data_IF_374426910659
#
_entry.id   IF_374426910659
#
_cell.length_a   1.000
_cell.length_b   1.000
_cell.length_c   1.000
_cell.angle_alpha   90.00
_cell.angle_beta   90.00
_cell.angle_gamma   90.00
#
_symmetry.space_group_name_H-M   'P 1'
#
loop_
_entity.id
_entity.type
_entity.pdbx_description
1 polymer ?
#
# COMPACT_ATOMS: atom_id res chain seq x y z
N UNK A 1 18.45 -20.44 6.30
CA UNK A 1 19.93 -19.88 5.68
C UNK A 1 20.05 -18.00 6.24
N UNK A 2 21.43 -17.93 6.42
CA UNK A 2 21.69 -16.81 7.02
C UNK A 2 21.32 -15.58 6.01
N UNK A 3 21.11 -14.78 6.56
CA UNK A 3 20.83 -13.26 5.35
C UNK A 3 22.00 -12.02 5.75
N UNK A 4 21.94 -11.70 4.48
CA UNK A 4 22.67 -10.31 5.01
C UNK A 4 22.27 -9.56 5.79
N UNK A 5 22.50 -8.82 6.78
CA UNK A 5 22.17 -7.45 7.70
C UNK A 5 21.46 -6.44 7.24
N UNK A 6 22.18 -6.28 5.68
CA UNK A 6 21.38 -4.78 5.56
C UNK A 6 20.53 -5.36 4.41
N UNK A 7 20.49 -6.24 3.61
CA UNK A 7 19.16 -6.84 3.07
C UNK A 7 18.20 -7.03 4.32
N UNK A 8 18.41 -7.29 5.52
CA UNK A 8 17.38 -7.86 6.34
C UNK A 8 17.10 -6.65 6.99
N UNK A 9 17.69 -5.17 7.10
CA UNK A 9 17.37 -3.73 7.38
C UNK A 9 16.45 -3.20 6.56
N UNK A 10 16.42 -3.45 5.37
CA UNK A 10 15.38 -3.10 3.91
C UNK A 10 14.69 -3.79 3.75
N UNK A 11 14.27 -5.43 4.02
CA UNK A 11 13.20 -6.02 4.07
C UNK A 11 12.23 -5.73 4.89
N UNK A 12 12.50 -5.34 6.62
CA UNK A 12 12.26 -4.90 7.57
C UNK A 12 11.64 -3.26 7.20
N UNK A 13 12.40 -2.72 6.51
CA UNK A 13 12.04 -0.64 6.28
C UNK A 13 10.35 -1.26 5.67
N UNK A 14 10.73 -2.05 4.33
CA UNK A 14 9.03 -2.30 3.57
C UNK A 14 8.38 -2.71 4.22
N UNK A 15 8.73 -3.72 4.88
CA UNK A 15 7.56 -4.08 6.00
C UNK A 15 6.72 -3.51 7.04
N UNK A 16 7.42 -2.37 7.52
CA UNK A 16 7.07 -1.45 8.14
C UNK A 16 5.97 -0.43 7.34
N UNK A 17 6.09 -0.43 6.08
CA UNK A 17 5.85 0.44 5.06
C UNK A 17 3.79 -0.29 4.86
N UNK A 18 4.29 -2.02 4.63
CA UNK A 18 3.39 -2.79 4.26
C UNK A 18 2.34 -2.71 5.36
N UNK A 19 2.77 -2.70 6.93
CA UNK A 19 1.90 -2.60 8.55
C UNK A 19 1.19 -1.17 8.29
N UNK A 20 1.67 0.09 7.72
CA UNK A 20 0.76 1.30 8.10
C UNK A 20 0.13 1.17 6.96
N UNK A 21 0.36 0.71 5.81
CA UNK A 21 -0.80 0.78 4.44
C UNK A 21 -2.20 -0.22 4.46
N UNK A 22 -1.71 -1.33 5.88
CA UNK A 22 -2.13 -2.53 5.61
C UNK A 22 -3.41 -1.65 6.79
N UNK A 23 -3.25 -0.97 7.88
CA UNK A 23 -4.04 0.08 8.76
C UNK A 23 -4.40 0.63 8.01
N UNK A 24 -3.98 1.61 7.54
CA UNK A 24 -4.11 3.29 6.79
C UNK A 24 -5.84 2.71 5.49
N UNK A 25 -5.72 1.75 4.76
CA UNK A 25 -6.49 1.55 3.71
C UNK A 25 -7.62 1.06 4.46
N UNK A 26 -7.22 0.19 5.72
CA UNK A 26 -8.50 -0.53 6.00
C UNK A 26 -9.81 0.45 6.55
N UNK A 27 -9.28 1.25 7.19
CA UNK A 27 -9.74 2.79 8.08
C UNK A 27 -10.34 3.41 7.10
N UNK A 28 -9.73 3.60 5.70
CA UNK A 28 -9.92 4.41 4.71
C UNK A 28 -11.24 3.91 4.12
N UNK A 29 -10.97 2.69 4.12
CA UNK A 29 -12.23 1.75 3.81
C UNK A 29 -13.34 1.73 4.00
N UNK A 30 -13.75 1.55 5.75
CA UNK A 30 -14.50 2.12 6.56
C UNK A 30 -15.51 3.11 6.58
N UNK A 31 -14.55 4.19 6.49
CA UNK A 31 -15.23 5.57 6.09
C UNK A 31 -15.84 5.69 4.97
N UNK A 32 -14.94 5.73 3.62
CA UNK A 32 -16.24 5.42 2.28
C UNK A 32 -17.15 4.53 2.70
N UNK A 33 -17.16 3.38 3.33
CA UNK A 33 -18.72 2.49 3.42
C UNK A 33 -19.67 3.36 4.55
N UNK A 34 -18.85 4.22 5.23
CA UNK A 34 -20.13 4.96 6.13
C UNK A 34 -20.45 6.36 5.48
N UNK A 35 -19.97 6.58 4.94
CA UNK A 35 -20.42 7.61 3.90
C UNK A 35 -21.02 6.80 3.12
N UNK A 36 -21.27 5.88 2.35
CA UNK A 36 -22.02 5.42 1.47
C UNK A 36 -21.21 5.41 -0.03
N UNK A 37 -20.13 5.46 0.02
CA UNK A 37 -18.95 5.78 -1.39
C UNK A 37 -18.46 4.08 -1.15
N UNK A 38 -19.45 3.44 -1.82
CA UNK A 38 -19.17 1.86 -1.90
C UNK A 38 -18.19 1.33 -2.44
N UNK A 39 -18.01 1.69 -3.95
CA UNK A 39 -16.86 1.48 -4.74
C UNK A 39 -15.62 1.97 -4.57
N UNK A 40 -15.32 3.04 -3.93
CA UNK A 40 -14.43 3.35 -3.21
C UNK A 40 -14.08 2.79 -2.22
N UNK A 41 -14.83 1.80 -1.23
CA UNK A 41 -14.43 1.55 -0.01
C UNK A 41 -14.31 -0.01 -0.06
N UNK A 42 -14.67 -0.56 -1.60
CA UNK A 42 -14.47 -1.98 -1.87
C UNK A 42 -13.01 -2.06 -2.80
N UNK A 43 -12.76 -0.89 -2.94
CA UNK A 43 -11.55 -0.66 -3.63
C UNK A 43 -10.05 -0.57 -2.57
N UNK A 44 -10.56 -0.16 -1.80
CA UNK A 44 -9.22 0.62 -0.61
C UNK A 44 -9.39 -0.73 0.29
N UNK A 45 -10.40 -1.74 0.63
CA UNK A 45 -10.27 -3.14 1.37
C UNK A 45 -9.29 -3.74 0.61
N UNK A 46 -9.64 -4.07 -1.18
CA UNK A 46 -8.56 -4.88 -1.70
C UNK A 46 -7.44 -4.65 -1.38
N UNK A 47 -7.25 -3.37 -1.28
CA UNK A 47 -6.09 -3.25 -1.78
C UNK A 47 -5.17 -2.92 0.08
N UNK A 48 -5.87 -3.03 0.87
CA UNK A 48 -5.45 -3.21 2.75
C UNK A 48 -5.58 -4.80 2.56
N UNK A 49 -5.65 -5.87 1.59
CA UNK A 49 -6.05 -7.38 1.57
C UNK A 49 -4.47 -7.32 0.56
N UNK A 50 -4.27 -6.85 -0.35
CA UNK A 50 -3.18 -7.08 -1.33
C UNK A 50 -1.93 -6.96 0.00
N UNK A 51 -1.43 -5.74 0.38
CA UNK A 51 -0.58 -5.17 1.48
C UNK A 51 -0.50 -6.18 2.67
N UNK A 52 -1.38 -6.87 3.32
CA UNK A 52 -1.43 -7.93 3.88
C UNK A 52 -0.58 -9.26 3.75
N UNK A 53 -1.19 -9.37 2.02
CA UNK A 53 -0.12 -10.44 1.03
C UNK A 53 1.12 -10.25 1.03
N UNK A 54 1.82 -9.21 1.03
CA UNK A 54 2.87 -9.01 0.66
C UNK A 54 3.62 -8.41 2.00
N UNK A 55 2.98 -8.21 2.84
CA UNK A 55 3.87 -8.48 4.04
C UNK A 55 3.94 -9.83 4.87
N UNK A 56 2.86 -10.57 4.71
CA UNK A 56 3.30 -11.92 5.12
C UNK A 56 4.23 -12.60 3.91
N UNK A 57 4.32 -12.45 3.07
CA UNK A 57 6.07 -13.07 2.26
C UNK A 57 7.29 -12.19 2.77
N UNK A 58 6.76 -11.05 3.12
CA UNK A 58 7.94 -10.18 3.56
C UNK A 58 8.39 -10.92 5.25
N UNK A 59 7.41 -11.59 6.08
CA UNK A 59 7.39 -11.75 7.07
C UNK A 59 8.19 -13.55 7.22
N UNK A 60 7.58 -13.93 6.07
CA UNK A 60 8.03 -15.62 5.94
C UNK A 60 9.71 -15.26 5.44
N UNK A 61 10.28 -14.49 4.18
CA UNK A 61 11.29 -14.29 3.65
C UNK A 61 12.52 -13.52 5.08
N UNK A 62 12.11 -12.98 5.64
CA UNK A 62 12.96 -12.41 6.76
C UNK A 62 13.60 -13.47 8.04
N UNK A 63 11.98 -14.01 7.89
CA UNK A 63 12.40 -15.66 8.87
C UNK A 63 13.59 -16.94 7.72
N UNK A 64 13.51 -17.14 6.67
CA UNK A 64 13.83 -18.32 6.27
C UNK A 64 15.48 -17.30 6.24
N UNK A 65 15.93 -15.84 6.34
CA UNK A 65 16.89 -15.52 6.46
C UNK A 65 17.54 -15.58 7.69
N UNK A 66 16.72 -15.84 8.59
CA UNK A 66 17.46 -16.01 10.01
C UNK A 66 17.02 -14.58 10.84
N UNK A 67 16.37 -13.53 9.91
CA UNK A 67 16.32 -12.42 10.27
C UNK A 67 14.74 -12.37 11.93
N UNK A 68 14.81 -11.37 12.36
CA UNK A 68 13.30 -11.12 12.74
C UNK A 68 12.92 -10.09 12.64
N UNK A 69 11.15 -10.40 11.98
CA UNK A 69 10.54 -9.57 11.47
C UNK A 69 9.80 -8.37 12.68
N UNK A 70 9.98 -7.68 12.00
CA UNK A 70 9.60 -5.92 12.95
C UNK A 70 8.19 -5.70 12.81
N UNK A 71 7.40 -6.24 13.77
CA UNK A 71 6.02 -6.18 13.47
C UNK A 71 5.68 -4.69 15.15
N UNK A 72 6.60 -4.78 15.86
CA UNK A 72 6.46 -3.98 16.60
C UNK A 72 6.51 -2.43 16.65
N UNK A 73 7.51 -1.96 15.75
CA UNK A 73 7.21 -0.54 15.15
C UNK A 73 6.00 -0.36 13.97
N UNK A 74 5.63 0.66 14.90
CA UNK A 74 4.35 0.73 14.14
C UNK A 74 3.68 2.18 13.91
N UNK A 75 3.91 2.36 12.95
CA UNK A 75 4.28 3.75 12.00
C UNK A 75 3.00 4.77 12.02
N UNK A 76 3.21 5.51 12.28
CA UNK A 76 2.10 6.48 11.87
C UNK A 76 1.40 6.51 10.74
N UNK A 77 -0.61 6.87 11.04
CA UNK A 77 -1.34 6.59 10.06
C UNK A 77 -1.65 8.38 9.64
N UNK A 78 -1.47 8.18 8.15
CA UNK A 78 -2.15 9.66 7.75
C UNK A 78 -3.54 9.54 7.35
N UNK A 79 -4.44 9.45 8.14
CA UNK A 79 -5.92 9.62 7.60
C UNK A 79 -6.46 11.35 7.06
N UNK A 80 -7.27 10.89 6.31
CA UNK A 80 -8.09 12.36 5.44
C UNK A 80 -9.38 11.97 6.23
N UNK A 81 -9.72 13.73 6.27
CA UNK A 81 -11.01 13.90 6.69
C UNK A 81 -11.65 13.96 5.35
N UNK A 82 -11.70 13.93 4.52
CA UNK A 82 -12.08 14.14 2.90
C UNK A 82 -12.07 12.86 2.38
N UNK A 83 -12.72 12.89 1.73
CA UNK A 83 -12.40 11.81 -0.19
C UNK A 83 -11.43 11.99 -0.70
N UNK A 84 -11.40 13.26 -1.25
CA UNK A 84 -10.12 13.42 -1.83
C UNK A 84 -8.51 13.87 -1.12
N UNK A 85 -8.62 14.10 0.38
CA UNK A 85 -7.65 14.43 1.41
C UNK A 85 -7.21 12.83 1.77
N UNK A 86 -8.20 11.83 1.95
CA UNK A 86 -8.10 10.42 1.85
C UNK A 86 -7.33 9.71 1.10
N UNK A 87 -7.52 9.56 -0.72
CA UNK A 87 -6.76 9.46 -1.38
C UNK A 87 -5.31 10.26 -1.63
N UNK A 88 -5.23 11.60 -1.42
CA UNK A 88 -3.94 12.01 -1.15
C UNK A 88 -3.48 11.72 0.17
N UNK A 89 -3.46 11.60 0.82
CA UNK A 89 -3.02 10.37 2.05
C UNK A 89 -1.99 9.34 1.74
N UNK A 90 -3.06 8.37 0.82
CA UNK A 90 -2.63 7.03 0.67
C UNK A 90 -1.58 6.90 -0.91
N UNK A 91 -1.88 8.47 -1.34
CA UNK A 91 -0.68 8.74 -2.50
C UNK A 91 0.54 8.92 -1.77
N UNK A 92 0.63 9.93 -0.76
CA UNK A 92 1.97 9.93 -0.22
C UNK A 92 2.60 8.84 0.45
N UNK A 93 1.80 7.54 1.12
CA UNK A 93 1.88 6.46 1.39
C UNK A 93 2.73 5.91 0.16
N UNK A 94 2.15 5.80 -0.88
CA UNK A 94 2.54 4.57 -1.89
C UNK A 94 4.06 5.20 -2.64
N UNK A 95 4.23 6.54 -2.80
CA UNK A 95 5.49 7.20 -2.90
C UNK A 95 6.43 7.30 -1.92
N UNK A 96 6.40 7.12 -0.70
CA UNK A 96 7.19 6.55 0.60
C UNK A 96 7.49 4.94 0.33
N UNK A 97 6.34 3.88 -0.28
CA UNK A 97 6.44 2.87 -0.45
C UNK A 97 7.88 2.56 -1.49
N UNK A 98 7.23 3.35 -2.58
CA UNK A 98 7.96 3.18 -3.80
C UNK A 98 9.86 3.48 -3.89
N UNK A 99 9.96 4.44 -3.09
CA UNK A 99 11.20 5.15 -2.89
C UNK A 99 12.17 3.56 -1.96
N UNK A 100 11.53 3.24 -0.71
CA UNK A 100 12.16 2.16 -0.24
C UNK A 100 12.27 1.11 -0.49
N UNK A 101 11.25 0.69 -1.52
CA UNK A 101 11.54 -0.37 -2.63
C UNK A 101 12.54 -0.42 -3.28
N UNK A 102 12.42 0.83 -4.32
CA UNK A 102 13.52 0.70 -5.22
C UNK A 102 14.75 0.22 -4.51
N UNK A 103 15.38 1.16 -3.04
CA UNK A 103 16.46 1.40 -2.28
C UNK A 103 16.49 -0.15 -1.87
N UNK A 104 15.44 -1.03 -1.25
CA UNK A 104 15.62 -2.28 -1.40
C UNK A 104 16.01 -3.39 -2.17
N UNK A 105 15.29 -3.13 -3.38
CA UNK A 105 15.96 -3.89 -5.21
C UNK A 105 17.72 -3.40 -5.08
N UNK A 106 17.68 -2.42 -5.05
CA UNK A 106 19.46 -1.95 -5.42
C UNK A 106 20.22 -2.74 -3.92
N UNK A 107 20.25 -3.16 -3.02
CA UNK A 107 20.53 -3.27 -1.82
C UNK A 107 20.30 -5.26 -2.49
N UNK A 108 19.46 -5.56 -2.81
CA UNK A 108 19.74 -7.05 -2.87
C UNK A 108 20.17 -7.16 -3.80
N UNK A 109 20.04 -6.53 -4.95
CA UNK A 109 21.45 -6.94 -6.42
C UNK A 109 23.08 -6.43 -5.69
N UNK A 110 23.02 -5.31 -5.44
CA UNK A 110 24.82 -5.55 -4.49
C UNK A 110 24.91 -6.71 -3.43
N UNK A 111 23.78 -7.13 -3.20
CA UNK A 111 24.51 -8.51 -2.53
C UNK A 111 24.47 -9.66 -2.76
N UNK A 112 23.77 -9.79 -3.80
CA UNK A 112 23.65 -10.62 -4.78
C UNK A 112 22.06 -11.93 -4.25
N UNK A 113 21.52 -11.64 -3.17
CA UNK A 113 19.88 -11.79 -3.03
C UNK A 113 18.97 -11.15 -4.06
N UNK A 114 18.87 -12.18 -5.05
CA UNK A 114 18.09 -12.15 -6.31
C UNK A 114 16.68 -12.66 -5.73
N UNK A 115 16.52 -13.40 -5.06
CA UNK A 115 14.71 -13.95 -4.16
C UNK A 115 14.53 -12.57 -3.21
N UNK A 116 14.97 -12.41 -2.59
CA UNK A 116 14.30 -10.83 -1.79
C UNK A 116 14.14 -9.47 -2.96
N UNK A 117 15.24 -9.85 -4.16
CA UNK A 117 14.95 -8.52 -4.89
C UNK A 117 13.90 -8.95 -5.89
N UNK A 118 13.28 -9.96 -6.34
CA UNK A 118 12.31 -10.65 -6.97
C UNK A 118 10.90 -10.18 -6.27
N UNK A 119 10.98 -10.20 -4.86
CA UNK A 119 9.85 -10.26 -3.93
C UNK A 119 9.73 -9.13 -3.83
N UNK A 120 10.56 -8.07 -3.67
CA UNK A 120 10.38 -6.56 -3.88
C UNK A 120 10.33 -6.00 -5.06
N UNK A 121 10.63 -6.56 -6.14
CA UNK A 121 10.00 -6.29 -7.50
C UNK A 121 8.83 -6.49 -7.83
N UNK A 122 7.76 -7.53 -7.95
CA UNK A 122 6.47 -7.54 -7.29
C UNK A 122 5.49 -6.57 -6.53
N UNK A 123 6.02 -6.35 -5.61
CA UNK A 123 5.66 -5.77 -5.02
C UNK A 123 5.64 -3.68 -4.92
N UNK A 124 6.77 -3.58 -5.78
CA UNK A 124 7.06 -2.45 -6.45
C UNK A 124 5.89 -2.28 -7.47
N UNK A 125 5.98 -3.01 -8.55
CA UNK A 125 4.89 -3.24 -9.52
C UNK A 125 3.48 -3.22 -8.94
N UNK A 126 2.87 -3.41 -8.41
CA UNK A 126 1.36 -3.55 -7.55
C UNK A 126 1.43 -2.22 -7.00
N UNK A 127 2.35 -1.82 -6.07
CA UNK A 127 2.90 -0.35 -6.17
C UNK A 127 2.53 0.67 -7.32
N UNK A 128 3.16 0.36 -8.28
CA UNK A 128 3.02 0.96 -9.30
C UNK A 128 2.01 1.31 -9.93
N UNK A 129 0.32 -0.10 -9.97
CA UNK A 129 -0.37 -0.04 -10.19
C UNK A 129 -1.06 0.66 -9.09
N UNK A 130 -1.09 0.89 -7.99
CA UNK A 130 -2.06 1.54 -6.99
C UNK A 130 -1.90 3.00 -7.17
N UNK A 131 -0.35 3.54 -7.44
CA UNK A 131 -0.48 4.90 -7.50
C UNK A 131 -0.95 5.51 -9.14
N UNK A 132 -0.73 4.96 -10.27
CA UNK A 132 -1.76 5.05 -11.79
C UNK A 132 -2.76 5.41 -11.25
N UNK A 133 -3.69 4.46 -10.38
CA UNK A 133 -4.96 4.27 -10.21
C UNK A 133 -5.13 6.04 -9.14
N UNK A 134 -4.32 5.71 -8.18
CA UNK A 134 -4.81 6.95 -7.07
C UNK A 134 -4.74 7.99 -7.79
N UNK A 135 -3.73 8.51 -8.38
CA UNK A 135 -3.23 9.63 -9.35
C UNK A 135 -4.61 10.03 -10.74
N UNK A 136 -5.04 9.02 -11.33
CA UNK A 136 -6.17 9.24 -11.91
C UNK A 136 -7.32 8.92 -11.17
N UNK A 137 -7.66 8.82 -10.14
CA UNK A 137 -8.85 9.04 -9.47
C UNK A 137 -8.61 10.90 -9.25
N UNK A 138 -7.33 11.35 -8.55
CA UNK A 138 -7.47 12.40 -8.03
C UNK A 138 -7.85 13.74 -9.50
N UNK A 139 -7.23 13.10 -10.46
CA UNK A 139 -7.29 13.91 -11.97
C UNK A 139 -8.77 14.02 -12.45
N UNK A 140 -9.57 12.86 -11.90
CA UNK A 140 -11.36 12.93 -12.28
C UNK A 140 -11.57 13.88 -10.82
N UNK A 141 -10.86 14.14 -10.14
CA UNK A 141 -11.84 15.14 -9.35
C UNK A 141 -11.43 16.14 -9.69
N UNK A 142 -10.43 16.59 -9.77
CA UNK A 142 -10.10 17.87 -10.63
C UNK A 142 -10.61 18.57 -11.87
N UNK A 143 -10.88 17.09 -12.45
CA UNK A 143 -11.74 17.79 -14.15
C UNK A 143 -13.06 17.98 -13.91
N UNK A 144 -13.78 16.89 -12.77
CA UNK A 144 -15.24 17.36 -13.15
C UNK A 144 -15.95 17.78 -11.80
N UNK A 145 -14.70 17.88 -10.57
CA UNK A 145 -15.01 18.43 -9.05
C UNK A 145 -15.65 17.15 -8.15
N UNK A 146 -15.34 17.28 -6.92
CA UNK A 146 -15.67 16.23 -5.89
C UNK A 146 -16.40 15.67 -6.09
N UNK A 147 -18.29 17.12 -6.25
CA UNK A 147 -19.41 15.83 -6.16
C UNK A 147 -19.79 15.22 -7.05
N UNK A 148 -19.07 15.74 -8.41
CA UNK A 148 -19.08 14.51 -9.36
C UNK A 148 -18.96 13.71 -9.30
N UNK A 149 -17.78 14.10 -9.29
CA UNK A 149 -16.74 12.27 -8.84
C UNK A 149 -17.00 11.60 -8.08
N UNK A 150 -17.74 11.75 -6.64
CA UNK A 150 -18.42 11.13 -6.15
C UNK A 150 -19.90 10.33 -5.93
N UNK A 151 -20.46 10.94 -6.59
CA UNK A 151 -21.53 9.96 -7.61
C UNK A 151 -21.36 8.70 -8.29
N UNK A 152 -20.03 8.48 -8.86
CA UNK A 152 -19.33 7.45 -10.03
C UNK A 152 -18.94 6.53 -8.47
N UNK A 153 -18.57 6.93 -7.01
CA UNK A 153 -18.16 6.28 -6.15
C UNK A 153 -19.41 5.32 -5.22
N UNK A 154 -20.73 5.72 -5.76
CA UNK A 154 -21.74 5.27 -5.12
C UNK A 154 -22.31 3.59 -5.60
N UNK A 155 -23.04 2.80 -4.97
CA UNK A 155 -23.50 1.78 -5.19
C UNK A 155 -24.68 2.29 -6.44
N UNK A 156 -24.80 1.43 -7.73
CA UNK A 156 -26.11 2.03 -8.46
C UNK A 156 -26.94 1.16 -7.81
N UNK A 157 -27.99 1.72 -7.49
CA UNK A 157 -29.70 0.77 -6.50
C UNK A 157 -30.00 0.39 -8.10
N UNK A 158 -29.87 -1.07 -7.97
CA UNK A 158 -30.75 -1.96 -8.99
C UNK A 158 -32.21 -1.51 -8.65
N UNK A 159 -32.79 -1.54 -9.92
CA UNK A 159 -34.60 -1.99 -9.83
C UNK A 159 -34.61 -3.15 -9.14
N UNK A 160 -35.62 -3.56 -8.61
CA UNK A 160 -36.08 -4.73 -7.75
C UNK A 160 -36.54 -5.66 -8.84
#
# INVERSE_FOLDING_TARGET
MKGNPEVLKHLNKILYNELVAINQYFLHSKMFKDWGLTELAEHEYHESIDEMKHADALVERILFLEGIPNLQDLGQLRIGETPKEMLECDLQLEHIAHADLIATIECCEKEKDFVSRDLAQESLEAEEEHVDWLETQLSLIDRVGEQNYLQTAMKTVKPD
#
